data_IF_987110406098
#
_entry.id   IF_987110406098
#
_cell.length_a   1.000
_cell.length_b   1.000
_cell.length_c   1.000
_cell.angle_alpha   90.00
_cell.angle_beta   90.00
_cell.angle_gamma   90.00
#
_symmetry.space_group_name_H-M   'P 1'
#
loop_
_entity.id
_entity.type
_entity.pdbx_description
1 polymer ?
#
# COMPACT_ATOMS: atom_id res chain seq x y z
N UNK A 1 -0.58 -4.02 -10.42
CA UNK A 1 -1.32 -4.78 -10.42
C UNK A 1 -0.69 -5.77 -10.06
N UNK A 2 -1.74 -6.75 -9.08
CA UNK A 2 -1.25 -7.38 -7.72
C UNK A 2 0.08 -8.91 -8.91
N UNK A 3 1.10 -8.96 -8.30
CA UNK A 3 1.84 -9.86 -9.18
C UNK A 3 2.79 -9.14 -10.40
N UNK A 4 2.48 -7.59 -10.57
CA UNK A 4 3.89 -7.53 -11.16
C UNK A 4 4.61 -6.70 -10.78
N UNK A 5 5.67 -7.17 -10.46
CA UNK A 5 6.51 -6.04 -9.51
C UNK A 5 7.17 -5.09 -10.26
N UNK A 6 6.67 -4.29 -11.68
CA UNK A 6 7.19 -3.34 -12.55
C UNK A 6 5.92 -2.20 -12.05
N UNK A 7 5.05 -2.39 -11.31
CA UNK A 7 4.27 -1.35 -11.30
C UNK A 7 3.78 -1.20 -9.51
N UNK A 8 4.28 -0.10 -8.88
CA UNK A 8 3.89 0.24 -7.80
C UNK A 8 2.77 1.13 -7.74
N UNK A 9 1.74 0.93 -6.51
CA UNK A 9 0.82 1.28 -6.76
C UNK A 9 -0.21 2.18 -4.97
N UNK A 10 -0.13 3.50 -5.74
CA UNK A 10 -0.32 4.05 -3.48
C UNK A 10 -1.61 4.56 -3.82
N UNK A 11 -2.97 4.81 -3.04
CA UNK A 11 -4.58 5.75 -3.23
C UNK A 11 -4.41 6.22 -1.81
N UNK A 12 -3.48 6.71 -1.21
CA UNK A 12 -4.07 7.71 0.19
C UNK A 12 -4.88 8.73 0.24
N UNK A 13 -6.24 8.72 -0.43
CA UNK A 13 -7.27 9.02 -0.74
C UNK A 13 -8.42 9.44 0.36
N UNK A 14 -8.18 8.77 1.27
CA UNK A 14 -8.81 8.66 2.71
C UNK A 14 -9.08 10.16 3.52
N UNK A 15 -8.83 11.38 2.77
CA UNK A 15 -8.90 12.68 3.82
C UNK A 15 -7.35 12.67 4.38
N UNK A 16 -6.82 11.49 4.65
CA UNK A 16 -5.48 11.52 6.03
C UNK A 16 -3.98 11.68 5.11
N UNK A 17 -4.08 11.36 3.73
CA UNK A 17 -2.59 11.22 3.12
C UNK A 17 -1.54 12.37 3.14
N UNK A 18 -2.14 13.68 2.67
CA UNK A 18 -1.42 14.61 2.98
C UNK A 18 -0.23 14.67 3.87
N UNK A 19 -0.77 14.96 5.21
CA UNK A 19 0.14 14.57 6.31
C UNK A 19 0.98 13.61 6.24
N UNK A 20 1.03 12.44 5.46
CA UNK A 20 2.15 11.13 5.29
C UNK A 20 2.71 11.57 3.81
N UNK A 21 2.41 12.46 3.22
CA UNK A 21 3.30 12.64 1.53
C UNK A 21 4.45 12.25 1.69
N UNK A 22 5.28 12.74 2.66
CA UNK A 22 6.96 12.88 2.52
C UNK A 22 7.52 11.29 2.95
N UNK A 23 6.59 10.48 3.87
CA UNK A 23 7.02 9.11 4.31
C UNK A 23 6.14 8.22 3.22
N UNK A 24 5.09 8.87 2.41
CA UNK A 24 4.62 7.75 1.52
C UNK A 24 5.47 7.91 0.20
N UNK A 25 6.12 8.88 -0.06
CA UNK A 25 7.40 9.42 -1.05
C UNK A 25 8.45 8.58 -1.24
N UNK A 26 8.87 8.30 -0.25
CA UNK A 26 9.77 7.01 0.37
C UNK A 26 9.83 5.90 0.28
N UNK A 27 8.70 5.41 0.50
CA UNK A 27 8.41 4.28 0.47
C UNK A 27 8.02 4.06 -1.28
N UNK A 28 7.41 4.52 -1.62
CA UNK A 28 7.08 4.79 -3.15
C UNK A 28 8.44 4.53 -3.90
N UNK A 29 10.10 5.48 -3.62
CA UNK A 29 10.62 5.80 -4.24
C UNK A 29 11.43 4.06 -3.82
N UNK A 30 12.11 3.95 -2.78
CA UNK A 30 12.45 2.51 -2.03
C UNK A 30 11.56 1.04 -2.53
N UNK A 31 10.52 1.26 -2.89
CA UNK A 31 9.42 0.18 -3.75
C UNK A 31 9.67 0.26 -5.42
N UNK A 32 10.18 1.57 -5.98
CA UNK A 32 10.16 1.27 -7.64
C UNK A 32 11.53 1.11 -7.66
N UNK A 33 12.67 1.62 -6.83
CA UNK A 33 14.16 1.44 -7.32
C UNK A 33 14.62 -0.04 -6.70
N UNK A 34 14.16 -0.04 -5.46
CA UNK A 34 14.57 -1.38 -4.79
C UNK A 34 13.93 -2.37 -4.37
N UNK A 35 12.46 -2.52 -4.84
CA UNK A 35 11.53 -3.61 -4.78
C UNK A 35 11.20 -3.94 -3.46
N UNK A 36 11.30 -3.14 -2.04
CA UNK A 36 11.16 -3.39 -1.11
C UNK A 36 11.53 -2.26 -0.30
N UNK A 37 11.12 -1.99 1.06
CA UNK A 37 11.13 -0.43 1.92
C UNK A 37 11.59 -1.30 3.72
N UNK A 38 12.09 -0.20 4.43
CA UNK A 38 12.60 -0.90 5.37
C UNK A 38 11.17 -0.24 6.59
N UNK A 39 10.40 0.36 6.24
CA UNK A 39 9.43 0.74 6.81
C UNK A 39 7.88 0.05 6.61
N UNK A 40 7.12 -0.06 7.81
CA UNK A 40 6.41 -1.02 8.49
C UNK A 40 5.19 -0.76 7.20
N UNK A 41 5.48 -0.92 6.25
CA UNK A 41 3.79 -1.08 4.82
C UNK A 41 2.72 -2.07 5.28
N UNK A 42 3.57 -3.59 5.48
CA UNK A 42 2.64 -5.10 5.40
C UNK A 42 1.04 -4.70 5.72
N UNK A 43 0.48 -3.43 6.43
CA UNK A 43 -1.05 -3.42 6.45
C UNK A 43 -1.62 -2.92 5.35
N UNK A 44 -1.19 -2.36 4.43
CA UNK A 44 -1.29 -1.43 3.19
C UNK A 44 -0.76 -2.40 1.73
N UNK A 45 -0.11 -3.77 2.11
CA UNK A 45 -0.26 -4.61 1.37
C UNK A 45 -1.43 -5.07 -0.07
N UNK A 46 -1.33 -5.20 -0.96
CA UNK A 46 -2.89 -6.51 -1.92
C UNK A 46 -3.22 -7.65 -0.47
N UNK A 47 -2.33 -8.18 -0.40
CA UNK A 47 -2.55 -9.15 0.71
C UNK A 47 -3.96 -8.66 1.84
N UNK A 48 -3.01 -7.35 2.77
CA UNK A 48 -4.19 -6.94 3.49
C UNK A 48 -5.55 -6.35 3.68
N UNK A 49 -5.65 -5.99 2.02
CA UNK A 49 -6.47 -4.92 1.23
C UNK A 49 -7.50 -6.93 0.67
N UNK A 50 -6.93 -7.73 0.48
CA UNK A 50 -8.04 -9.11 0.40
C UNK A 50 -8.53 -9.42 1.21
N UNK A 51 -7.51 -9.52 2.49
CA UNK A 51 -8.01 -10.01 3.95
C UNK A 51 -9.08 -9.09 4.84
N UNK A 52 -8.75 -7.32 4.05
CA UNK A 52 -9.74 -6.69 4.71
C UNK A 52 -11.59 -6.38 4.39
N UNK A 53 -11.33 -7.01 2.76
CA UNK A 53 -12.55 -7.41 1.66
C UNK A 53 -12.94 -8.49 1.59
N UNK A 54 -12.52 -9.26 2.22
CA UNK A 54 -13.04 -10.76 2.73
C UNK A 54 -13.72 -10.53 4.00
N UNK A 55 -13.31 -9.57 4.74
CA UNK A 55 -14.00 -9.44 6.35
C UNK A 55 -14.93 -8.63 6.38
N UNK A 56 -15.09 -7.54 5.29
CA UNK A 56 -16.28 -6.72 4.75
C UNK A 56 -17.58 -7.41 4.69
N UNK A 57 -17.24 -8.35 3.65
CA UNK A 57 -18.06 -9.57 2.68
C UNK A 57 -18.49 -10.21 4.04
N UNK A 58 -18.07 -11.24 4.89
CA UNK A 58 -18.39 -11.64 6.35
C UNK A 58 -19.98 -10.94 6.32
N UNK A 59 -19.53 -9.57 7.00
CA UNK A 59 -19.96 -8.75 7.78
C UNK A 59 -21.52 -8.24 7.53
N UNK A 60 -21.85 -8.16 5.65
CA UNK A 60 -22.61 -7.98 4.91
C UNK A 60 -23.82 -9.00 5.10
#
# INVERSE_FOLDING_TARGET
MPGEPRIVVASPCSGHGFKFTSVVGEILADLTLDGGTALPVSAFSFAAMDAFVAKRAATS
#
